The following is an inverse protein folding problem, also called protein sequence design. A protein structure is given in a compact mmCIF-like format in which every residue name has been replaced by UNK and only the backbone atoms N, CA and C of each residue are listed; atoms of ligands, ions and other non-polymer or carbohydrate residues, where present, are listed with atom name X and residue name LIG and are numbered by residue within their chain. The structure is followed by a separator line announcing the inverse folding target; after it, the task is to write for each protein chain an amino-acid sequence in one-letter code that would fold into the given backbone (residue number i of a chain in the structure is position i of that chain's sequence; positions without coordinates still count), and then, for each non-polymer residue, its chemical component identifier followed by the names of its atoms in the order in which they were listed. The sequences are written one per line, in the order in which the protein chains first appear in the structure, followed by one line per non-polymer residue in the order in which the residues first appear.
data_IF_161055729325
#
_entry.id   IF_161055729325
#
_cell.length_a   1.000
_cell.length_b   1.000
_cell.length_c   1.000
_cell.angle_alpha   90.00
_cell.angle_beta   90.00
_cell.angle_gamma   90.00
#
_symmetry.space_group_name_H-M   'P 1'
#
loop_
_entity.id
_entity.type
_entity.pdbx_description
1 polymer ?
#
# COMPACT_ATOMS: atom_id res chain seq x y z
N UNK A 1 -1.76 -24.01 83.46
CA UNK A 1 -2.06 -24.41 81.90
C UNK A 1 -2.24 -23.42 81.00
N UNK A 2 -1.46 -22.93 80.78
CA UNK A 2 -1.54 -21.38 79.32
C UNK A 2 -1.27 -22.26 78.19
N UNK A 3 -2.65 -22.11 78.05
CA UNK A 3 -2.80 -21.61 76.29
C UNK A 3 -2.30 -20.73 75.55
N UNK A 4 -1.85 -20.72 74.32
CA UNK A 4 -1.20 -19.64 73.41
C UNK A 4 -2.27 -19.93 72.18
N UNK A 5 -2.74 -18.91 72.26
CA UNK A 5 -3.13 -18.66 70.67
C UNK A 5 -2.35 -18.52 69.54
N UNK A 6 -1.65 -19.10 68.43
CA UNK A 6 -1.12 -18.32 67.87
C UNK A 6 -1.98 -18.10 66.17
N UNK A 7 -2.12 -16.45 66.36
CA UNK A 7 -2.46 -16.01 65.14
C UNK A 7 -2.09 -16.44 63.88
N UNK A 8 -2.74 -16.91 62.96
CA UNK A 8 -1.73 -16.95 61.41
C UNK A 8 -2.71 -15.81 60.34
N UNK A 9 -2.08 -14.86 60.23
CA UNK A 9 -2.24 -13.70 59.51
C UNK A 9 -2.16 -14.16 57.87
N UNK A 10 -2.84 -14.66 57.48
CA UNK A 10 -3.12 -14.17 55.67
C UNK A 10 -3.13 -13.83 54.71
N UNK A 11 -1.90 -13.24 54.02
CA UNK A 11 -1.49 -11.93 53.40
C UNK A 11 -1.93 -12.50 52.16
N UNK A 12 -3.29 -11.56 52.19
CA UNK A 12 -3.90 -11.83 50.35
C UNK A 12 -3.28 -10.60 49.04
N UNK A 13 -2.51 -11.16 48.64
CA UNK A 13 -1.72 -10.71 47.46
C UNK A 13 -2.81 -10.13 46.26
N UNK A 14 -2.90 -9.20 46.55
CA UNK A 14 -4.09 -9.09 45.39
C UNK A 14 -3.12 -8.89 43.73
N UNK A 15 -3.17 -9.50 42.75
CA UNK A 15 -2.52 -9.35 41.57
C UNK A 15 -3.52 -8.55 40.91
N UNK A 16 -2.68 -7.49 40.85
CA UNK A 16 -3.66 -6.58 39.43
C UNK A 16 -3.24 -6.88 38.31
N UNK A 17 -3.91 -7.41 37.19
CA UNK A 17 -3.66 -7.81 36.14
C UNK A 17 -4.21 -6.57 35.40
N UNK A 18 -2.98 -5.96 35.12
CA UNK A 18 -3.35 -4.84 33.75
C UNK A 18 -3.98 -5.34 32.57
N UNK A 19 -4.62 -4.53 31.79
CA UNK A 19 -4.68 -5.41 30.53
C UNK A 19 -3.80 -4.68 29.85
N UNK A 20 -2.85 -5.65 29.09
CA UNK A 20 -1.84 -5.18 27.91
C UNK A 20 -2.83 -4.24 26.99
N UNK A 21 -2.99 -3.14 26.96
CA UNK A 21 -3.60 -1.98 26.13
C UNK A 21 -3.16 -2.74 25.17
N UNK A 22 -3.55 -3.19 23.95
CA UNK A 22 -2.92 -3.45 22.43
C UNK A 22 -2.41 -1.62 21.70
N UNK A 23 -1.31 -1.24 22.15
CA UNK A 23 -0.79 -0.55 21.47
C UNK A 23 -1.10 -0.35 20.01
N UNK A 24 -1.67 0.24 19.53
CA UNK A 24 -2.03 0.90 18.17
C UNK A 24 -0.81 0.94 17.61
N UNK A 25 0.16 0.36 16.44
CA UNK A 25 1.00 0.72 15.81
C UNK A 25 1.29 2.55 15.39
N UNK A 26 2.27 2.65 15.52
CA UNK A 26 2.74 3.73 14.91
C UNK A 26 2.81 3.89 13.32
N UNK A 27 2.03 5.02 12.51
CA UNK A 27 2.47 5.23 11.09
C UNK A 27 4.45 5.47 11.04
N UNK A 28 4.68 4.77 10.01
CA UNK A 28 5.86 4.60 9.95
C UNK A 28 6.16 5.23 8.29
N UNK A 29 7.25 6.54 8.14
CA UNK A 29 7.17 7.24 6.72
C UNK A 29 7.76 6.28 6.09
N UNK A 30 7.10 5.87 5.17
CA UNK A 30 8.10 5.15 3.57
C UNK A 30 9.07 6.15 2.97
N UNK A 31 8.92 7.35 2.85
CA UNK A 31 9.33 8.45 1.89
C UNK A 31 9.73 9.26 2.67
N UNK A 32 11.08 9.80 2.44
CA UNK A 32 11.91 10.77 3.25
C UNK A 32 12.15 12.21 3.02
N UNK A 33 10.98 12.51 1.96
CA UNK A 33 10.89 13.71 0.88
C UNK A 33 11.64 14.26 0.60
N UNK A 34 13.36 13.54 0.83
CA UNK A 34 14.68 13.79 0.05
C UNK A 34 15.25 13.31 -1.14
N UNK A 35 15.32 11.94 -1.06
CA UNK A 35 16.00 11.10 -1.85
C UNK A 35 14.90 9.68 -1.85
N UNK A 36 15.21 8.34 -2.89
CA UNK A 36 14.84 7.39 -2.83
C UNK A 36 15.20 6.62 -1.88
N UNK A 37 15.90 6.54 -0.86
CA UNK A 37 16.90 6.00 0.05
C UNK A 37 15.37 4.87 0.54
N UNK A 38 15.66 3.49 0.76
CA UNK A 38 14.71 2.69 0.95
C UNK A 38 14.01 1.97 -0.08
N UNK A 39 13.73 2.76 -1.52
CA UNK A 39 13.44 1.90 -2.89
C UNK A 39 14.12 1.85 -3.54
N UNK A 40 13.82 0.85 -4.62
CA UNK A 40 14.54 0.25 -5.57
C UNK A 40 13.87 0.86 -7.18
N UNK A 41 14.71 1.13 -7.92
CA UNK A 41 13.89 1.37 -9.20
C UNK A 41 14.31 -0.48 -10.01
N UNK A 42 13.13 -0.65 -10.66
CA UNK A 42 13.23 -1.57 -11.38
C UNK A 42 12.74 -1.06 -12.92
N UNK A 43 13.15 -1.39 -13.95
CA UNK A 43 12.86 -0.79 -15.42
C UNK A 43 13.89 0.49 -15.45
N UNK A 44 13.36 0.76 -17.00
CA UNK A 44 14.25 2.05 -17.67
C UNK A 44 13.48 2.94 -17.52
N UNK A 45 12.05 3.33 -16.98
CA UNK A 45 11.07 4.72 -16.65
C UNK A 45 12.26 5.13 -15.97
N UNK A 46 11.55 6.43 -15.63
CA UNK A 46 12.26 7.65 -15.10
C UNK A 46 11.50 7.90 -14.04
N UNK A 47 11.78 8.19 -12.61
CA UNK A 47 11.69 8.01 -11.26
C UNK A 47 12.77 9.17 -10.65
N UNK A 48 12.38 9.96 -9.70
CA UNK A 48 13.24 11.25 -9.11
C UNK A 48 12.86 11.48 -7.98
N UNK A 49 13.24 12.55 -7.03
CA UNK A 49 12.67 13.59 -6.19
C UNK A 49 12.83 14.97 -6.56
N UNK A 50 11.73 15.70 -6.43
CA UNK A 50 11.79 16.93 -6.89
C UNK A 50 10.66 17.33 -5.70
N UNK A 51 11.14 18.42 -5.46
CA UNK A 51 9.93 19.34 -4.08
C UNK A 51 9.50 18.46 -3.06
N UNK A 52 9.93 17.40 -2.28
CA UNK A 52 9.47 16.71 -1.45
C UNK A 52 8.19 16.03 -2.17
N UNK A 53 8.59 15.60 -3.36
CA UNK A 53 7.55 14.36 -3.62
C UNK A 53 8.41 13.41 -4.57
N UNK A 54 7.93 12.13 -5.06
CA UNK A 54 8.37 11.06 -5.81
C UNK A 54 7.68 11.24 -6.88
N UNK A 55 8.55 11.61 -8.24
CA UNK A 55 7.76 11.67 -9.40
C UNK A 55 8.12 10.50 -10.09
N UNK A 56 7.26 10.42 -11.24
CA UNK A 56 7.61 9.50 -12.18
C UNK A 56 7.21 9.36 -13.58
N UNK A 57 7.64 9.81 -14.90
CA UNK A 57 7.50 9.80 -15.88
C UNK A 57 8.30 8.98 -16.99
N UNK A 58 7.26 8.85 -18.41
CA UNK A 58 7.04 7.63 -18.45
C UNK A 58 8.30 8.42 -19.89
N UNK A 59 9.60 6.99 -20.03
CA UNK A 59 10.88 7.24 -20.89
C UNK A 59 10.96 6.47 -21.83
N UNK A 60 11.02 4.96 -21.47
CA UNK A 60 11.17 3.62 -22.21
C UNK A 60 9.66 3.28 -22.68
N UNK A 61 8.85 3.70 -22.58
CA UNK A 61 7.38 3.33 -22.75
C UNK A 61 7.10 1.71 -22.34
N UNK A 62 7.55 1.26 -20.97
CA UNK A 62 7.71 0.35 -20.92
C UNK A 62 7.13 0.11 -19.59
N UNK A 63 6.85 -0.94 -19.02
CA UNK A 63 6.87 -0.83 -17.34
C UNK A 63 7.74 -0.67 -16.60
N UNK A 64 7.34 -0.15 -15.66
CA UNK A 64 8.34 0.12 -14.45
C UNK A 64 7.96 0.67 -13.07
N UNK A 65 8.59 0.12 -11.97
CA UNK A 65 8.84 -0.13 -10.79
C UNK A 65 9.27 0.75 -10.12
N UNK A 66 8.56 1.15 -8.66
CA UNK A 66 9.88 1.61 -7.57
C UNK A 66 8.68 0.75 -6.62
N UNK A 67 9.98 0.13 -6.22
CA UNK A 67 9.17 -0.45 -5.04
C UNK A 67 10.25 -0.52 -3.64
N UNK A 68 9.95 -0.53 -2.93
CA UNK A 68 10.31 -0.92 -1.33
C UNK A 68 11.29 -1.57 -1.14
N UNK A 69 12.60 -1.46 -0.70
CA UNK A 69 13.62 -2.80 -0.11
C UNK A 69 12.91 -3.48 0.79
N UNK A 70 12.15 -2.97 2.36
CA UNK A 70 11.47 -4.18 2.70
C UNK A 70 10.35 -4.59 2.48
N UNK A 71 9.90 -5.86 2.77
CA UNK A 71 8.64 -6.32 2.76
C UNK A 71 7.97 -6.50 3.83
N UNK A 72 6.58 -6.40 3.44
CA UNK A 72 5.82 -6.05 4.64
C UNK A 72 4.47 -7.60 4.43
N UNK A 73 3.97 -7.88 5.38
CA UNK A 73 3.00 -8.63 5.16
C UNK A 73 1.09 -8.32 5.75
N UNK A 74 1.45 -7.92 6.96
CA UNK A 74 -0.03 -7.20 7.23
C UNK A 74 -0.16 -5.46 7.33
N UNK A 75 -1.22 -4.53 6.68
CA UNK A 75 -0.13 -3.21 6.90
C UNK A 75 -1.53 -2.51 6.72
N UNK A 76 -1.38 -1.27 7.28
CA UNK A 76 -2.21 0.00 6.79
C UNK A 76 -1.18 0.41 5.88
N UNK A 77 -1.34 1.06 4.74
CA UNK A 77 -0.74 2.72 3.90
C UNK A 77 -1.36 3.46 3.47
N UNK A 78 -1.29 4.38 3.66
CA UNK A 78 -1.81 5.87 2.95
C UNK A 78 -0.79 6.43 2.20
N UNK A 79 -0.99 7.12 1.36
CA UNK A 79 -0.34 7.90 0.63
C UNK A 79 -1.41 8.92 -0.43
N UNK A 80 -0.43 9.92 -0.58
CA UNK A 80 -0.91 11.03 -1.54
C UNK A 80 -0.24 10.97 -3.36
N UNK A 81 -1.30 10.94 -4.00
CA UNK A 81 -1.31 10.59 -5.54
C UNK A 81 -1.42 12.23 -6.00
N UNK A 82 -0.56 12.93 -7.40
CA UNK A 82 -1.13 13.45 -8.03
C UNK A 82 -1.20 12.93 -9.46
N UNK A 83 -2.14 13.23 -10.65
CA UNK A 83 -1.82 12.77 -11.59
C UNK A 83 -1.15 14.04 -12.35
N UNK A 84 -0.68 14.21 -13.35
CA UNK A 84 0.02 15.42 -14.32
C UNK A 84 -0.53 15.16 -15.86
N UNK A 85 -0.42 13.87 -16.18
CA UNK A 85 -0.90 13.58 -17.27
C UNK A 85 -2.05 12.44 -17.45
N UNK A 86 -2.80 12.19 -18.52
CA UNK A 86 -3.31 10.87 -18.39
C UNK A 86 -2.61 9.78 -18.44
N UNK A 87 -2.49 8.96 -18.09
CA UNK A 87 -1.65 7.65 -17.76
C UNK A 87 -1.45 6.95 -16.48
N UNK A 88 -1.33 5.59 -16.72
CA UNK A 88 -1.74 4.39 -16.15
C UNK A 88 -0.92 3.73 -15.46
N UNK A 89 -1.15 3.82 -13.77
CA UNK A 89 -0.53 3.61 -12.69
C UNK A 89 -0.95 2.86 -11.86
N UNK A 90 -0.16 2.99 -11.08
CA UNK A 90 -1.00 1.72 -9.80
C UNK A 90 -0.12 1.79 -8.32
N UNK A 91 -0.81 1.26 -7.36
CA UNK A 91 0.06 0.60 -6.07
C UNK A 91 0.18 -1.18 -5.89
N UNK A 92 0.78 -1.60 -6.02
CA UNK A 92 1.19 -3.22 -5.82
C UNK A 92 1.20 -3.48 -4.38
N UNK A 93 0.48 -4.56 -3.68
CA UNK A 93 0.78 -4.98 -2.17
C UNK A 93 0.75 -6.31 -2.64
N UNK A 94 2.72 -6.46 -2.37
CA UNK A 94 3.02 -8.08 -1.82
C UNK A 94 3.51 -8.31 -3.39
N UNK A 95 4.01 -7.45 -4.63
CA UNK A 95 4.62 -7.98 -5.48
C UNK A 95 5.54 -8.77 -5.42
N UNK A 96 5.59 -9.93 -7.03
CA UNK A 96 6.89 -10.61 -6.68
C UNK A 96 7.62 -9.69 -8.49
N UNK A 97 8.51 -9.32 -8.92
CA UNK A 97 9.37 -9.00 -10.07
C UNK A 97 9.94 -10.94 -10.53
N UNK A 98 8.76 -11.22 -11.40
CA UNK A 98 8.91 -12.90 -12.21
C UNK A 98 9.91 -12.74 -13.55
N UNK A 99 10.50 -11.69 -13.80
CA UNK A 99 11.60 -11.40 -14.98
C UNK A 99 11.69 -9.74 -15.81
N UNK A 100 12.03 -9.84 -16.86
CA UNK A 100 12.60 -8.73 -17.33
C UNK A 100 12.40 -9.02 -18.81
N UNK A 101 10.94 -8.45 -19.21
CA UNK A 101 10.63 -8.77 -20.57
C UNK A 101 11.63 -7.60 -21.56
N UNK A 102 12.68 -7.69 -22.94
CA UNK A 102 13.41 -7.05 -23.43
C UNK A 102 12.22 -5.97 -24.26
N UNK A 103 11.12 -5.89 -24.29
CA UNK A 103 10.25 -5.50 -24.89
C UNK A 103 9.53 -4.14 -24.29
N UNK A 104 8.54 -5.13 -23.37
CA UNK A 104 8.05 -4.93 -21.95
C UNK A 104 8.47 -4.01 -20.80
N UNK A 105 10.24 -4.63 -20.43
CA UNK A 105 10.40 -3.85 -19.45
C UNK A 105 10.06 -5.26 -17.94
N UNK A 106 10.33 -4.89 -17.08
CA UNK A 106 10.05 -5.80 -15.62
C UNK A 106 8.29 -6.62 -15.94
N UNK A 107 8.84 -7.91 -15.32
CA UNK A 107 7.14 -8.94 -15.31
C UNK A 107 6.96 -8.17 -13.71
N UNK A 108 5.70 -8.53 -13.32
CA UNK A 108 5.21 -8.34 -11.84
C UNK A 108 4.24 -9.19 -12.31
N UNK A 109 4.14 -9.67 -10.94
CA UNK A 109 2.75 -10.92 -10.97
C UNK A 109 2.47 -9.89 -8.80
N UNK A 110 0.83 -9.64 -8.93
CA UNK A 110 0.52 -9.53 -7.65
C UNK A 110 -0.49 -8.59 -8.11
N UNK A 111 -1.53 -7.94 -6.67
CA UNK A 111 -2.49 -7.32 -6.22
C UNK A 111 -2.11 -5.91 -6.59
N UNK A 112 -2.55 -5.30 -7.56
CA UNK A 112 -2.73 -3.63 -7.99
C UNK A 112 -3.61 -3.21 -7.43
N UNK A 113 -3.26 -1.86 -6.58
CA UNK A 113 -4.87 -1.07 -6.73
C UNK A 113 -4.36 -0.06 -7.74
N UNK A 114 -5.57 -0.07 -8.66
CA UNK A 114 -5.29 0.77 -9.58
C UNK A 114 -4.94 2.39 -9.29
N UNK A 115 -4.24 3.03 -10.08
CA UNK A 115 -4.35 4.32 -9.98
C UNK A 115 -4.24 5.21 -11.92
N UNK A 116 -5.16 5.29 -12.47
CA UNK A 116 -5.54 5.59 -13.92
C UNK A 116 -6.17 6.54 -13.66
N UNK A 117 -5.81 8.28 -13.88
CA UNK A 117 -6.99 9.33 -14.04
C UNK A 117 -7.92 9.59 -15.06
N UNK A 118 -7.92 8.52 -15.69
CA UNK A 118 -8.78 8.46 -16.51
C UNK A 118 -10.41 8.59 -16.02
N UNK A 119 -11.08 8.84 -16.65
CA UNK A 119 -12.47 8.92 -16.01
C UNK A 119 -13.23 7.13 -16.52
N UNK A 120 -13.47 6.51 -15.20
CA UNK A 120 -14.60 5.19 -15.76
C UNK A 120 -13.02 4.15 -15.73
N UNK A 121 -11.78 4.41 -15.63
CA UNK A 121 -10.72 3.89 -14.95
C UNK A 121 -10.23 3.32 -14.08
N UNK A 122 -11.32 3.13 -12.93
CA UNK A 122 -11.30 2.06 -12.02
C UNK A 122 -10.53 2.41 -10.77
N UNK A 123 -9.99 3.81 -10.66
CA UNK A 123 -8.85 3.81 -9.61
C UNK A 123 -9.28 3.45 -8.30
N UNK A 124 -8.37 2.85 -7.33
CA UNK A 124 -9.00 2.48 -6.27
C UNK A 124 -8.97 1.15 -6.41
N UNK A 125 -10.00 0.28 -7.53
CA UNK A 125 -9.88 -0.81 -7.68
C UNK A 125 -9.00 -1.92 -7.68
N UNK A 126 -8.57 -3.10 -7.47
CA UNK A 126 -8.03 -4.35 -7.60
C UNK A 126 -7.97 -5.02 -8.86
N UNK A 127 -6.65 -4.92 -9.13
CA UNK A 127 -6.09 -5.63 -10.37
C UNK A 127 -5.37 -6.75 -9.99
N UNK A 128 -5.36 -8.25 -10.26
CA UNK A 128 -4.44 -8.92 -10.52
C UNK A 128 -3.27 -9.32 -11.72
N UNK A 129 -2.74 -8.60 -11.52
CA UNK A 129 -1.62 -8.95 -12.19
C UNK A 129 -1.02 -10.39 -12.62
N UNK A 130 -0.56 -10.63 -14.01
CA UNK A 130 -0.11 -11.97 -14.19
C UNK A 130 -0.89 -13.10 -13.93
N UNK A 131 -2.42 -12.60 -13.65
CA UNK A 131 -3.46 -13.60 -12.99
C UNK A 131 -4.35 -13.38 -13.67
N UNK A 132 -5.92 -12.89 -12.62
CA UNK A 132 -7.41 -12.92 -12.86
C UNK A 132 -7.35 -11.71 -13.21
N UNK A 133 -6.96 -10.38 -13.64
CA UNK A 133 -6.96 -9.46 -13.90
C UNK A 133 -7.97 -8.96 -12.79
N UNK A 134 -8.83 -7.92 -13.17
CA UNK A 134 -10.20 -7.40 -12.54
C UNK A 134 -10.24 -8.20 -11.48
N UNK A 135 -10.53 -7.80 -10.14
CA UNK A 135 -11.14 -9.08 -9.38
C UNK A 135 -11.92 -7.82 -8.14
N UNK A 136 -11.89 -6.98 -8.14
CA UNK A 136 -13.21 -5.62 -7.69
C UNK A 136 -12.96 -4.66 -8.07
N UNK A 137 -13.85 -3.96 -8.38
CA UNK A 137 -14.16 -2.89 -9.17
C UNK A 137 -14.48 -1.44 -8.35
N UNK A 138 -14.37 -0.19 -8.76
CA UNK A 138 -15.13 0.31 -8.02
C UNK A 138 -16.33 0.67 -8.09
N UNK A 139 -17.80 1.46 -7.31
CA UNK A 139 -19.02 1.78 -7.34
C UNK A 139 -18.57 2.96 -8.17
N UNK A 140 -19.86 3.62 -8.77
CA UNK A 140 -20.01 4.34 -9.74
C UNK A 140 -19.57 5.63 -8.51
N UNK A 141 -20.19 5.62 -7.26
CA UNK A 141 -19.50 6.89 -6.18
C UNK A 141 -18.04 7.01 -6.37
N UNK A 142 -17.45 5.57 -6.14
CA UNK A 142 -16.08 5.36 -6.12
C UNK A 142 -15.17 5.93 -7.73
N UNK A 143 -16.14 5.58 -8.56
CA UNK A 143 -15.78 6.47 -10.03
C UNK A 143 -15.12 8.04 -9.85
N UNK A 144 -15.96 8.30 -8.74
CA UNK A 144 -16.56 10.02 -9.09
C UNK A 144 -15.67 10.53 -8.02
N UNK A 145 -14.84 9.77 -6.96
CA UNK A 145 -14.45 9.69 -5.85
C UNK A 145 -12.62 10.90 -6.57
N UNK A 146 -12.43 10.33 -7.40
CA UNK A 146 -11.16 11.22 -7.83
C UNK A 146 -11.33 12.40 -8.35
N UNK A 147 -10.37 13.06 -7.89
CA UNK A 147 -9.86 14.52 -8.24
C UNK A 147 -8.78 14.77 -9.43
N UNK A 148 -9.01 15.16 -10.60
CA UNK A 148 -8.36 15.01 -11.91
C UNK A 148 -7.27 16.42 -11.60
N UNK A 149 -6.08 15.92 -12.04
CA UNK A 149 -5.07 16.80 -11.84
C UNK A 149 -5.09 17.37 -10.34
N UNK A 150 -5.41 17.21 -9.32
CA UNK A 150 -5.34 17.59 -8.06
C UNK A 150 -4.47 16.02 -6.89
N UNK A 151 -4.29 16.80 -5.79
CA UNK A 151 -3.73 15.51 -4.76
C UNK A 151 -5.23 14.52 -4.26
N UNK A 152 -4.59 13.38 -4.55
CA UNK A 152 -5.87 12.52 -4.22
C UNK A 152 -5.04 11.55 -2.71
N UNK A 153 -6.17 11.63 -1.50
CA UNK A 153 -5.62 10.64 -0.33
C UNK A 153 -5.99 9.39 -0.78
N UNK A 154 -5.13 7.94 -0.87
CA UNK A 154 -5.28 6.92 -1.25
C UNK A 154 -5.10 6.16 -0.27
N UNK A 155 -5.87 5.59 0.54
CA UNK A 155 -5.97 4.68 1.84
C UNK A 155 -5.76 2.91 1.25
N UNK A 156 -5.26 2.28 1.89
CA UNK A 156 -5.31 0.88 1.48
C UNK A 156 -5.30 -0.13 3.07
N UNK A 157 -5.73 -1.02 3.13
CA UNK A 157 -5.56 -2.20 4.09
C UNK A 157 -5.37 -3.25 3.43
N UNK A 158 -4.64 -4.15 4.08
CA UNK A 158 -4.27 -5.42 3.58
C UNK A 158 -3.83 -6.21 4.65
N UNK A 159 -4.59 -6.92 4.85
CA UNK A 159 -4.70 -8.03 6.03
C UNK A 159 -4.50 -9.65 6.23
N UNK A 160 -4.32 -10.22 6.00
CA UNK A 160 -4.60 -11.45 5.41
C UNK A 160 -4.45 -11.45 3.79
N UNK A 161 -5.80 -12.27 3.76
CA UNK A 161 -6.70 -12.15 2.25
C UNK A 161 -7.69 -11.17 2.45
N UNK A 162 -7.57 -10.21 3.16
CA UNK A 162 -8.84 -9.07 3.22
C UNK A 162 -7.51 -7.68 2.61
N UNK A 163 -8.56 -7.24 1.66
CA UNK A 163 -8.16 -5.77 0.90
C UNK A 163 -9.26 -4.76 1.49
N UNK A 164 -8.93 -3.76 1.43
CA UNK A 164 -9.75 -2.33 1.31
C UNK A 164 -9.46 -1.76 1.22
N UNK A 165 -10.02 -0.64 0.22
CA UNK A 165 -9.52 1.27 -0.12
C UNK A 165 -10.40 1.47 -0.20
N UNK A 166 -9.74 3.10 0.16
CA UNK A 166 -10.77 4.09 0.16
C UNK A 166 -10.02 5.34 -0.69
N UNK A 167 -10.59 5.76 -1.58
CA UNK A 167 -10.05 7.17 -1.95
C UNK A 167 -10.88 8.77 -1.72
N UNK A 168 -9.90 9.57 -1.31
CA UNK A 168 -10.67 10.66 -0.61
C UNK A 168 -11.60 10.42 0.23
N UNK A 169 -11.44 9.64 1.38
CA UNK A 169 -12.35 9.19 2.60
C UNK A 169 -13.54 8.53 2.03
N UNK A 170 -13.67 8.37 0.28
CA UNK A 170 -14.73 7.56 -0.41
C UNK A 170 -14.27 6.09 -0.22
N UNK A 171 -15.23 4.85 0.25
CA UNK A 171 -15.01 3.44 0.82
C UNK A 171 -14.70 3.00 -1.10
N UNK A 172 -13.92 2.81 -1.71
CA UNK A 172 -13.60 2.00 -3.12
C UNK A 172 -13.92 0.79 -3.11
N UNK A 173 -13.39 -0.78 -2.76
CA UNK A 173 -13.25 -1.73 -2.10
C UNK A 173 -13.35 -2.34 -1.31
N UNK A 174 -13.75 -3.32 -0.52
CA UNK A 174 -13.42 -4.31 0.64
C UNK A 174 -13.92 -5.54 0.09
N UNK A 175 -12.62 -6.62 -0.26
CA UNK A 175 -12.68 -7.63 -0.47
C UNK A 175 -11.86 -8.67 0.00
N UNK A 176 -12.26 -10.17 -0.25
CA UNK A 176 -11.47 -10.98 0.95
C UNK A 176 -11.30 -12.41 -0.59
N UNK A 177 -9.80 -12.26 -0.37
CA UNK A 177 -9.74 -13.09 -1.69
C UNK A 177 -9.38 -14.23 -1.35
N UNK A 178 -10.45 -15.31 -1.98
CA UNK A 178 -9.90 -16.62 -1.36
C UNK A 178 -8.52 -17.37 -2.11
N UNK A 179 -8.13 -16.63 -3.26
CA UNK A 179 -7.30 -17.57 -4.22
C UNK A 179 -6.28 -16.40 -4.05
N UNK A 180 -5.68 -15.69 -2.99
CA UNK A 180 -4.56 -14.57 -2.93
C UNK A 180 -3.31 -15.60 -3.16
N UNK A 181 -2.11 -15.19 -3.77
CA UNK A 181 -1.26 -16.03 -3.94
C UNK A 181 -0.13 -15.69 -3.20
N UNK A 182 0.22 -14.04 -3.06
CA UNK A 182 1.30 -13.55 -2.39
C UNK A 182 0.52 -13.08 -0.57
N UNK A 183 1.29 -13.84 0.33
CA UNK A 183 0.54 -13.05 1.65
C UNK A 183 1.80 -11.90 2.19
N UNK A 184 2.91 -11.96 1.55
CA UNK A 184 4.63 -11.09 2.11
C UNK A 184 5.40 -10.67 0.75
N UNK A 185 5.70 -9.65 0.76
CA UNK A 185 6.01 -8.77 -0.51
C UNK A 185 6.67 -7.28 0.05
N UNK A 186 6.89 -6.82 -1.01
CA UNK A 186 7.68 -5.32 -0.90
C UNK A 186 5.94 -4.58 -1.29
N UNK A 187 5.76 -3.30 -1.30
CA UNK A 187 5.25 -2.04 -2.21
C UNK A 187 5.66 -1.91 -3.19
N UNK A 188 5.06 -1.48 -3.80
CA UNK A 188 5.50 -1.30 -5.63
C UNK A 188 4.53 0.08 -5.97
N UNK A 189 5.46 1.12 -6.65
CA UNK A 189 4.77 2.21 -7.40
C UNK A 189 4.68 2.22 -9.03
N UNK A 190 3.92 1.95 -9.60
CA UNK A 190 3.67 1.59 -11.19
C UNK A 190 3.93 2.69 -12.10
N UNK A 191 4.72 2.89 -13.25
CA UNK A 191 4.45 3.47 -14.30
C UNK A 191 4.19 2.00 -15.53
N UNK A 192 3.08 2.57 -15.70
CA UNK A 192 2.51 1.48 -16.62
C UNK A 192 3.23 1.59 -18.40
N UNK A 193 2.88 0.51 -19.11
CA UNK A 193 3.95 0.41 -20.38
C UNK A 193 2.91 1.28 -21.28
N UNK A 194 3.34 2.04 -22.40
CA UNK A 194 2.30 2.58 -23.58
C UNK A 194 2.53 4.46 -23.60
N UNK A 195 3.55 4.75 -22.60
CA UNK A 195 4.06 6.07 -22.46
C UNK A 195 2.57 7.13 -21.52
N UNK A 196 2.78 8.42 -21.93
CA UNK A 196 2.44 8.90 -21.11
C UNK A 196 2.01 9.57 -19.69
N UNK A 197 2.64 8.44 -18.88
CA UNK A 197 2.61 8.59 -17.34
C UNK A 197 3.50 9.65 -16.85
N UNK A 198 2.52 10.45 -16.14
CA UNK A 198 3.46 11.61 -15.33
C UNK A 198 2.36 11.49 -13.89
N UNK A 199 3.34 11.41 -13.42
CA UNK A 199 2.41 11.35 -11.44
C UNK A 199 3.28 11.88 -10.50
N UNK A 200 2.95 12.59 -9.74
CA UNK A 200 3.51 12.86 -8.11
C UNK A 200 3.16 11.93 -7.14
N UNK A 201 3.93 11.35 -6.19
CA UNK A 201 3.58 10.72 -5.11
C UNK A 201 4.14 11.48 -3.41
N UNK A 202 3.42 11.57 -2.36
CA UNK A 202 4.27 11.61 -1.52
C UNK A 202 3.29 11.29 0.03
N UNK A 203 4.05 11.73 0.93
CA UNK A 203 3.16 11.58 2.55
C UNK A 203 2.98 9.73 2.85
N UNK A 204 3.70 9.22 1.98
CA UNK A 204 3.62 7.62 1.79
C UNK A 204 3.92 6.79 3.41
N UNK A 205 3.30 6.26 3.99
CA UNK A 205 3.70 6.04 5.39
C UNK A 205 2.68 4.83 5.90
N UNK A 206 3.36 3.74 6.40
CA UNK A 206 2.80 2.74 6.68
C UNK A 206 2.49 2.56 8.06
N UNK A 207 1.53 1.66 8.68
CA UNK A 207 1.58 1.03 10.00
C UNK A 207 1.26 -0.31 10.11
N UNK A 208 2.06 -1.22 10.73
CA UNK A 208 1.99 -2.36 10.57
C UNK A 208 1.06 -2.86 12.21
N UNK A 209 1.25 -4.46 12.35
CA UNK A 209 0.34 -4.61 13.29
C UNK A 209 1.51 -5.08 14.41
#
# INVERSE_FOLDING_TARGET
MNCTAVVVAALLVCIFSFPLGTASSAWVSLFNGKDLSGWNKNGEEKWGVENGTIFCESAANKYGYLTTEKTYRDFDLRLKFKPEAAGNSGVFLRPKITGIDPEHGPDIEGMQVEVDPSAGKHTGGLYESGGRGWVAMPTEAGEKALKQGEWNDLEISARGNHIATQLNGVKIVDFTDSAQKFNEGVIGLQIHTGGGVKMRWKDISIRLD
#
